data_IF_619863385071
#
_entry.id   IF_619863385071
#
_cell.length_a   1.000
_cell.length_b   1.000
_cell.length_c   1.000
_cell.angle_alpha   90.00
_cell.angle_beta   90.00
_cell.angle_gamma   90.00
#
_symmetry.space_group_name_H-M   'P 1'
#
loop_
_entity.id
_entity.type
_entity.pdbx_description
1 polymer ?
#
# COMPACT_ATOMS: atom_id res chain seq x y z
N UNK A 1 -12.00 -19.07 -16.98
CA UNK A 1 -12.76 -18.76 -15.60
C UNK A 1 -11.69 -18.89 -14.34
N UNK A 2 -10.49 -19.35 -15.22
CA UNK A 2 -9.73 -20.13 -13.75
C UNK A 2 -8.80 -18.39 -12.41
N UNK A 3 -8.74 -17.45 -13.18
CA UNK A 3 -8.18 -16.41 -12.71
C UNK A 3 -8.77 -15.87 -11.51
N UNK A 4 -10.30 -15.89 -11.93
CA UNK A 4 -11.40 -15.20 -10.72
C UNK A 4 -11.33 -15.97 -9.11
N UNK A 5 -11.17 -17.38 -9.05
CA UNK A 5 -10.98 -18.72 -8.02
C UNK A 5 -9.69 -17.93 -7.73
N UNK A 6 -8.67 -17.57 -8.12
CA UNK A 6 -7.03 -17.73 -7.41
C UNK A 6 -7.01 -16.38 -6.79
N UNK A 7 -7.82 -15.32 -7.35
CA UNK A 7 -7.67 -13.76 -6.76
C UNK A 7 -8.58 -14.24 -5.36
N UNK A 8 -9.56 -14.53 -5.34
CA UNK A 8 -10.47 -14.87 -4.43
C UNK A 8 -9.74 -15.15 -2.94
N UNK A 9 -8.74 -16.48 -3.52
CA UNK A 9 -8.44 -17.23 -2.78
C UNK A 9 -7.14 -16.75 -2.34
N UNK A 10 -6.52 -16.01 -3.02
CA UNK A 10 -5.08 -15.25 -2.47
C UNK A 10 -6.06 -13.59 -1.80
N UNK A 11 -7.19 -13.05 -1.77
CA UNK A 11 -7.57 -11.89 -1.08
C UNK A 11 -7.83 -12.52 0.09
N UNK A 12 -8.57 -13.75 0.26
CA UNK A 12 -9.15 -14.12 1.65
C UNK A 12 -7.81 -14.46 2.54
N UNK A 13 -6.98 -15.15 1.71
CA UNK A 13 -5.67 -15.57 2.76
C UNK A 13 -5.03 -14.49 3.06
N UNK A 14 -5.18 -13.30 2.28
CA UNK A 14 -4.23 -12.10 2.71
C UNK A 14 -4.47 -11.57 4.06
N UNK A 15 -6.35 -11.51 4.25
CA UNK A 15 -6.75 -11.12 5.22
C UNK A 15 -6.38 -11.97 6.47
N UNK A 16 -6.83 -13.22 6.37
CA UNK A 16 -6.32 -13.99 7.38
C UNK A 16 -4.88 -14.19 8.30
N UNK A 17 -3.70 -13.96 7.07
CA UNK A 17 -2.90 -14.01 7.16
C UNK A 17 -2.30 -12.82 7.72
N UNK A 18 -3.62 -11.48 7.94
CA UNK A 18 -2.90 -10.61 9.10
C UNK A 18 -3.47 -10.46 10.61
N UNK A 19 -4.39 -11.42 10.49
CA UNK A 19 -5.08 -12.14 11.90
C UNK A 19 -4.37 -13.14 12.54
N UNK A 20 -4.22 -13.87 11.89
CA UNK A 20 -3.58 -15.20 12.27
C UNK A 20 -1.97 -15.20 11.91
N UNK A 21 -0.89 -14.82 12.95
CA UNK A 21 0.64 -15.28 12.78
C UNK A 21 1.15 -15.61 11.94
N UNK A 22 1.85 -15.55 10.77
CA UNK A 22 2.30 -17.11 10.25
C UNK A 22 3.91 -15.99 9.49
N UNK A 23 4.71 -16.58 9.65
CA UNK A 23 6.00 -15.82 9.08
C UNK A 23 5.91 -15.97 7.52
N UNK A 24 6.81 -15.08 7.04
CA UNK A 24 6.87 -14.63 5.71
C UNK A 24 6.65 -15.44 4.94
N UNK A 25 7.54 -16.36 5.07
CA UNK A 25 8.29 -17.52 4.30
C UNK A 25 6.85 -18.48 3.74
N UNK A 26 5.89 -18.57 5.31
CA UNK A 26 4.82 -19.25 5.09
C UNK A 26 3.84 -18.46 3.81
N UNK A 27 3.87 -17.30 4.00
CA UNK A 27 2.76 -16.35 3.10
C UNK A 27 3.44 -16.77 1.46
N UNK A 28 4.64 -16.32 1.44
CA UNK A 28 4.78 -16.40 0.33
C UNK A 28 5.12 -17.74 -0.67
N UNK A 29 5.28 -19.00 0.41
CA UNK A 29 4.95 -20.44 0.17
C UNK A 29 3.27 -20.75 -0.38
N UNK A 30 2.80 -20.17 0.57
CA UNK A 30 0.91 -20.16 0.18
C UNK A 30 0.21 -18.95 -1.07
N UNK A 31 1.24 -18.01 -1.15
CA UNK A 31 1.31 -17.10 -2.17
C UNK A 31 1.99 -18.55 -4.09
N UNK A 32 3.00 -18.95 -3.63
CA UNK A 32 2.96 -19.17 -4.82
C UNK A 32 2.62 -20.56 -5.09
N UNK A 33 1.96 -21.34 -4.19
CA UNK A 33 0.77 -22.57 -5.05
C UNK A 33 -0.36 -22.08 -5.24
N UNK A 34 -0.98 -20.69 -5.00
CA UNK A 34 -2.17 -19.99 -5.00
C UNK A 34 -2.11 -19.17 -6.29
N UNK A 35 -1.17 -18.00 -6.94
CA UNK A 35 -0.73 -17.89 -7.92
C UNK A 35 0.26 -18.35 -9.19
N UNK A 36 0.19 -19.59 -8.65
CA UNK A 36 1.13 -20.45 -9.79
C UNK A 36 2.60 -19.73 -9.92
N UNK A 37 3.34 -19.09 -9.31
CA UNK A 37 4.30 -18.15 -9.70
C UNK A 37 5.76 -18.72 -8.70
N UNK A 38 6.68 -18.08 -9.03
CA UNK A 38 8.14 -18.55 -8.72
C UNK A 38 8.18 -17.93 -7.41
N UNK A 39 8.88 -18.84 -6.24
CA UNK A 39 9.03 -18.24 -4.81
C UNK A 39 9.69 -16.88 -4.63
N UNK A 40 10.70 -16.22 -5.27
CA UNK A 40 10.84 -14.98 -5.55
C UNK A 40 9.79 -13.99 -5.56
N UNK A 41 8.67 -14.00 -6.74
CA UNK A 41 7.49 -13.32 -7.30
C UNK A 41 6.48 -13.58 -6.29
N UNK A 42 6.57 -14.79 -5.69
CA UNK A 42 5.24 -15.23 -4.40
C UNK A 42 5.78 -13.96 -3.29
N UNK A 43 7.33 -13.86 -2.98
CA UNK A 43 7.82 -13.27 -2.06
C UNK A 43 7.28 -11.34 -2.30
N UNK A 44 7.56 -10.87 -3.49
CA UNK A 44 7.16 -9.32 -4.04
C UNK A 44 5.81 -9.30 -3.58
N UNK A 45 4.73 -10.41 -3.80
CA UNK A 45 3.58 -10.31 -4.05
C UNK A 45 3.27 -10.24 -2.38
N UNK A 46 3.25 -11.45 -1.56
CA UNK A 46 3.40 -11.37 -0.36
C UNK A 46 3.87 -10.07 0.44
N UNK A 47 4.87 -9.04 0.26
CA UNK A 47 5.76 -8.09 0.40
C UNK A 47 4.48 -6.99 0.33
N UNK A 48 4.01 -6.51 -1.23
CA UNK A 48 3.48 -5.86 -1.71
C UNK A 48 2.29 -5.81 -1.16
N UNK A 49 1.51 -7.00 -0.78
CA UNK A 49 0.01 -7.41 0.10
C UNK A 49 0.12 -6.55 1.39
N UNK A 50 0.97 -7.37 2.18
CA UNK A 50 1.13 -6.44 3.57
C UNK A 50 0.72 -5.29 3.61
N UNK A 51 2.48 -4.44 2.72
CA UNK A 51 1.73 -2.97 2.52
C UNK A 51 0.49 -2.15 2.18
N UNK A 52 -0.11 -3.02 1.52
CA UNK A 52 -1.49 -2.87 0.73
C UNK A 52 -1.85 -2.82 1.71
N UNK A 53 -2.44 -3.57 2.60
CA UNK A 53 -3.22 -3.93 3.94
C UNK A 53 -3.12 -2.71 4.81
N UNK A 54 -1.57 -2.78 5.40
CA UNK A 54 -1.29 -1.20 5.91
C UNK A 54 -2.00 -0.35 5.35
N UNK A 55 -1.39 0.17 4.48
CA UNK A 55 -2.59 1.54 3.60
C UNK A 55 -3.91 1.67 3.76
N UNK A 56 -4.42 -0.05 3.51
CA UNK A 56 -5.79 0.63 3.69
C UNK A 56 -6.46 0.63 5.26
N UNK A 57 -5.94 0.10 6.05
CA UNK A 57 -6.00 0.17 7.61
C UNK A 57 -5.78 1.30 7.68
N UNK A 58 -5.12 2.47 7.07
CA UNK A 58 -4.85 3.74 7.86
C UNK A 58 -5.69 4.88 6.89
N UNK A 59 -6.05 3.97 5.93
CA UNK A 59 -6.84 4.94 4.60
C UNK A 59 -8.54 5.02 5.83
N UNK A 60 -8.77 3.67 5.87
CA UNK A 60 -10.11 3.22 6.58
C UNK A 60 -9.96 4.31 7.99
N UNK A 61 -8.99 4.08 9.15
CA UNK A 61 -9.09 4.69 9.96
C UNK A 61 -9.26 5.91 9.84
N UNK A 62 -8.47 6.62 9.07
CA UNK A 62 -8.55 8.15 8.16
C UNK A 62 -10.34 8.69 8.15
N UNK A 63 -11.02 7.80 7.71
CA UNK A 63 -12.35 7.96 7.04
C UNK A 63 -13.18 8.31 8.31
N UNK A 64 -12.70 7.85 9.48
CA UNK A 64 -13.60 7.90 10.90
C UNK A 64 -12.75 9.04 12.07
N UNK A 65 -11.93 9.75 11.23
CA UNK A 65 -11.47 10.91 11.87
C UNK A 65 -12.42 12.46 11.81
N UNK A 66 -12.58 12.93 12.36
CA UNK A 66 -13.45 14.19 11.94
C UNK A 66 -11.91 15.37 11.65
N UNK A 67 -13.31 15.89 11.27
CA UNK A 67 -12.66 17.30 10.67
C UNK A 67 -12.13 16.91 9.15
N UNK A 68 -11.11 17.96 8.36
CA UNK A 68 -10.59 17.73 7.37
C UNK A 68 -9.07 16.71 7.05
N UNK A 69 -9.18 15.58 6.38
CA UNK A 69 -8.20 14.55 6.28
C UNK A 69 -6.87 14.97 5.52
N UNK A 70 -5.93 15.04 5.47
CA UNK A 70 -4.96 15.07 4.11
C UNK A 70 -3.71 13.70 4.73
N UNK A 71 -3.05 13.47 3.75
CA UNK A 71 -2.51 12.38 3.57
C UNK A 71 -0.70 12.92 2.99
N UNK A 72 0.08 12.38 4.30
CA UNK A 72 1.71 12.99 3.42
C UNK A 72 2.29 11.69 3.21
N UNK A 73 2.91 11.92 2.20
CA UNK A 73 3.34 10.73 1.45
C UNK A 73 4.87 10.56 1.95
N UNK A 74 4.79 9.45 2.63
CA UNK A 74 5.88 9.34 3.87
C UNK A 74 6.91 8.10 3.41
N UNK A 75 8.32 7.85 3.38
CA UNK A 75 9.17 7.22 3.50
C UNK A 75 10.29 7.40 2.73
N UNK A 76 11.28 6.54 2.11
CA UNK A 76 12.57 6.75 2.39
C UNK A 76 12.43 7.74 1.12
N UNK A 77 14.26 8.81 0.65
CA UNK A 77 14.33 9.60 -0.34
C UNK A 77 15.94 8.88 -0.70
N UNK A 78 16.02 7.93 -1.17
CA UNK A 78 17.14 7.49 -1.06
C UNK A 78 17.84 6.92 -2.91
N UNK A 79 18.83 6.33 -3.12
CA UNK A 79 19.42 6.02 -4.46
C UNK A 79 18.37 4.59 -4.90
N UNK A 80 17.56 4.00 -4.15
CA UNK A 80 16.08 3.12 -4.69
C UNK A 80 14.93 4.03 -4.59
N UNK A 81 14.85 4.78 -4.33
CA UNK A 81 13.70 5.61 -4.71
C UNK A 81 13.26 5.92 -5.97
N UNK A 82 11.94 5.54 -6.60
CA UNK A 82 11.58 5.61 -7.87
C UNK A 82 11.38 6.83 -8.29
N UNK A 83 11.48 7.58 -9.55
CA UNK A 83 11.00 8.74 -9.94
C UNK A 83 9.52 9.26 -9.18
N UNK A 84 9.28 8.48 -9.48
CA UNK A 84 7.45 8.37 -9.17
C UNK A 84 7.06 8.84 -7.62
N UNK A 85 7.55 7.94 -6.81
CA UNK A 85 7.91 8.14 -5.13
C UNK A 85 8.70 9.66 -4.80
N UNK A 86 9.27 10.11 -5.90
CA UNK A 86 10.76 11.08 -5.49
C UNK A 86 9.42 12.51 -5.39
N UNK A 87 9.28 12.45 -6.78
CA UNK A 87 8.08 13.78 -6.76
C UNK A 87 6.91 13.77 -5.66
N UNK A 88 6.67 12.67 -4.71
CA UNK A 88 5.46 12.68 -3.95
C UNK A 88 5.99 12.84 -2.36
N UNK A 89 7.24 12.11 -1.89
CA UNK A 89 7.74 12.18 -0.73
C UNK A 89 7.54 13.57 0.10
N UNK A 90 7.47 14.06 1.26
CA UNK A 90 7.35 14.59 1.65
C UNK A 90 5.49 15.58 1.21
N UNK A 91 4.91 15.49 0.53
CA UNK A 91 3.81 16.00 -0.06
C UNK A 91 2.89 15.72 0.15
N UNK A 92 1.96 16.66 0.83
CA UNK A 92 0.20 16.30 1.25
C UNK A 92 -0.40 16.33 0.18
N UNK A 93 -1.92 15.38 0.38
CA UNK A 93 -2.76 15.23 -0.75
C UNK A 93 -3.67 14.42 -0.30
N UNK A 94 -5.03 14.83 -0.68
CA UNK A 94 -6.57 14.89 -0.57
C UNK A 94 -6.54 12.65 -0.81
N UNK A 95 -7.80 12.27 -0.40
CA UNK A 95 -7.57 11.35 -0.58
C UNK A 95 -8.91 11.23 -2.40
N UNK A 96 -9.19 11.90 -2.81
CA UNK A 96 -9.21 12.15 -4.28
C UNK A 96 -7.85 12.39 -5.27
N UNK A 97 -7.71 13.05 -4.90
CA UNK A 97 -5.92 13.14 -5.42
C UNK A 97 -5.12 12.22 -5.29
N UNK A 98 -5.02 11.63 -4.34
CA UNK A 98 -4.28 10.48 -3.86
C UNK A 98 -4.99 9.08 -5.72
N UNK A 99 -6.32 8.70 -5.53
CA UNK A 99 -7.29 7.81 -6.61
C UNK A 99 -6.62 8.20 -7.77
N UNK A 100 -6.63 10.27 -8.00
CA UNK A 100 -6.34 10.28 -9.29
C UNK A 100 -4.55 10.31 -10.01
N UNK A 101 -3.75 9.95 -8.77
CA UNK A 101 -2.45 9.40 -9.14
C UNK A 101 -2.21 8.19 -10.27
N UNK A 102 -0.87 8.29 -11.08
CA UNK A 102 -0.75 7.31 -11.59
C UNK A 102 0.83 6.47 -11.60
N UNK A 103 0.92 5.24 -11.22
CA UNK A 103 2.09 5.13 -11.13
C UNK A 103 3.37 4.14 -12.26
N UNK A 104 2.46 4.56 -13.18
CA UNK A 104 2.47 3.96 -14.52
C UNK A 104 2.85 2.03 -14.32
N UNK A 105 1.53 1.68 -13.56
CA UNK A 105 1.52 0.27 -13.74
C UNK A 105 0.08 -0.20 -13.42
N UNK A 106 -0.76 -0.77 -13.36
CA UNK A 106 -2.24 -1.00 -13.18
C UNK A 106 -2.93 -2.07 -12.29
N UNK A 107 -2.32 -0.97 -10.90
CA UNK A 107 -2.32 -1.06 -9.50
C UNK A 107 -2.71 0.22 -8.82
N UNK A 108 -3.73 0.65 -7.80
CA UNK A 108 -4.39 1.48 -7.64
C UNK A 108 -3.29 2.39 -6.39
N UNK A 109 -2.92 3.49 -6.50
CA UNK A 109 -1.70 4.12 -6.03
C UNK A 109 -2.16 4.67 -4.59
N UNK A 110 -3.25 4.43 -4.38
CA UNK A 110 -3.49 4.28 -2.53
C UNK A 110 -3.04 3.63 -2.04
N UNK A 111 -3.26 2.29 -2.53
CA UNK A 111 -3.14 0.46 -1.79
C UNK A 111 -1.49 0.71 -2.00
N UNK A 112 -0.92 1.03 -2.98
CA UNK A 112 0.31 0.45 -3.63
C UNK A 112 1.09 1.31 -3.70
N UNK A 113 1.17 2.97 -3.52
CA UNK A 113 2.18 3.55 -3.91
C UNK A 113 2.68 4.07 -5.37
N UNK A 114 4.32 3.56 -5.48
CA UNK A 114 5.01 3.73 -6.55
C UNK A 114 4.75 1.98 -6.78
N UNK A 115 3.85 1.24 -6.71
CA UNK A 115 3.66 -0.35 -7.26
C UNK A 115 4.46 -1.05 -6.14
N UNK A 116 4.95 -1.96 -6.83
CA UNK A 116 5.69 -3.64 -6.19
C UNK A 116 6.82 -2.83 -5.29
N UNK A 117 6.42 -3.72 -3.99
CA UNK A 117 7.65 -3.52 -2.82
C UNK A 117 8.13 -1.63 -2.50
N UNK A 118 7.24 -1.09 -2.91
CA UNK A 118 6.85 0.18 -2.63
C UNK A 118 7.13 0.10 -1.14
N UNK A 119 8.06 1.02 -0.83
CA UNK A 119 8.29 1.68 0.90
C UNK A 119 8.12 2.37 1.69
N UNK A 120 6.80 3.19 0.40
CA UNK A 120 6.10 4.71 1.02
C UNK A 120 5.14 4.19 1.92
N UNK A 121 4.19 4.96 2.47
CA UNK A 121 3.26 4.80 3.24
C UNK A 121 2.49 6.21 3.63
N UNK A 122 0.93 6.15 2.90
CA UNK A 122 0.00 7.36 3.35
C UNK A 122 -0.03 7.50 4.68
N UNK A 123 0.61 8.93 5.65
CA UNK A 123 0.38 8.90 6.62
C UNK A 123 -0.97 9.80 6.31
N UNK A 124 -1.80 9.50 7.47
CA UNK A 124 -2.96 10.58 7.59
C UNK A 124 -2.69 11.72 8.82
N UNK A 125 -2.94 12.52 8.47
CA UNK A 125 -3.17 13.52 9.42
C UNK A 125 -4.51 14.66 9.53
N UNK A 126 -4.61 15.53 10.24
CA UNK A 126 -5.66 16.39 9.77
C UNK A 126 -4.82 17.64 9.31
N UNK A 127 -5.87 18.65 8.32
CA UNK A 127 -5.06 19.81 7.95
C UNK A 127 -4.76 20.70 8.91
N UNK A 128 -5.05 20.53 10.10
CA UNK A 128 -4.90 21.87 10.88
C UNK A 128 -3.39 21.32 11.52
N UNK A 129 -3.62 19.68 11.81
CA UNK A 129 -2.13 19.46 11.88
C UNK A 129 -0.87 19.72 10.97
N UNK A 130 -1.42 19.64 9.51
CA UNK A 130 -0.43 20.07 8.83
C UNK A 130 -0.33 21.25 8.38
N UNK A 131 -0.76 22.15 8.38
CA UNK A 131 -0.77 23.81 8.48
C UNK A 131 0.33 23.88 10.03
N UNK A 132 0.40 23.75 11.28
CA UNK A 132 0.56 23.61 12.34
C UNK A 132 1.87 23.21 12.24
N UNK A 133 2.39 22.72 11.46
CA UNK A 133 4.09 21.83 11.17
C UNK A 133 4.74 22.35 9.82
N UNK A 134 3.51 23.52 9.22
CA UNK A 134 4.45 24.42 7.80
C UNK A 134 4.54 23.70 6.83
N UNK A 135 3.49 21.88 6.65
CA UNK A 135 3.55 21.32 5.15
C UNK A 135 2.44 21.75 4.51
N UNK A 136 1.57 22.52 4.67
CA UNK A 136 1.00 22.77 3.76
C UNK A 136 -0.09 24.53 4.14
#
# INVERSE_FOLDING_TARGET
EVGGIALSSLSGFLQQAATVPISKDQMAAQVQQIATTTLSRARTIADTSIAGLQRATAIQAAAELPGDVVFRYSGPNDKLTRPFCKKLVGRVFTADEIRGLRNGQAIPVDLFGGGYNCRHSWQPMTRIAAQEIGII
#
